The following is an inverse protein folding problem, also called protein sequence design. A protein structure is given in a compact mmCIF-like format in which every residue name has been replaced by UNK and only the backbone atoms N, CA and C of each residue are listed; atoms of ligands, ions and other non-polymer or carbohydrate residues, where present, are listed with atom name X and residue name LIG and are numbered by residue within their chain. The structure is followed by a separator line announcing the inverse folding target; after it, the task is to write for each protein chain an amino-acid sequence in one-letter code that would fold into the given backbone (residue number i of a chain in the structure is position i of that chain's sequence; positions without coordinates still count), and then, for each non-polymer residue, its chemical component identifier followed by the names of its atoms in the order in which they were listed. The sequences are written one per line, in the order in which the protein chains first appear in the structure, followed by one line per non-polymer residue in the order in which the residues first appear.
data_IF_658091012850
#
_entry.id   IF_658091012850
#
_cell.length_a   1.000
_cell.length_b   1.000
_cell.length_c   1.000
_cell.angle_alpha   90.00
_cell.angle_beta   90.00
_cell.angle_gamma   90.00
#
_symmetry.space_group_name_H-M   'P 1'
#
loop_
_entity.id
_entity.type
_entity.pdbx_description
1 polymer ?
#
# COMPACT_ATOMS: atom_id res chain seq x y z
N UNK A 1 -14.36 11.46 -10.03
CA UNK A 1 -14.05 10.90 -8.99
C UNK A 1 -14.31 11.63 -7.76
N UNK A 2 -15.30 10.99 -6.95
CA UNK A 2 -15.20 11.14 -5.71
C UNK A 2 -14.22 11.03 -4.92
N UNK A 3 -13.91 11.47 -3.28
CA UNK A 3 -12.81 11.53 -2.54
C UNK A 3 -12.38 9.61 -2.28
N UNK A 4 -13.33 8.89 -1.79
CA UNK A 4 -13.23 7.80 -1.77
C UNK A 4 -12.36 6.88 -2.63
N UNK A 5 -13.22 7.20 -4.26
CA UNK A 5 -12.34 6.31 -5.02
C UNK A 5 -10.96 6.62 -5.36
N UNK A 6 -10.69 8.53 -5.10
CA UNK A 6 -9.67 8.84 -5.37
C UNK A 6 -8.59 8.14 -4.30
N UNK A 7 -8.90 7.67 -2.92
CA UNK A 7 -7.94 6.70 -2.01
C UNK A 7 -7.98 5.87 -2.34
N UNK A 8 -9.00 4.49 -2.95
CA UNK A 8 -8.52 3.63 -3.35
C UNK A 8 -7.60 3.05 -4.57
N UNK A 9 -7.49 4.11 -5.40
CA UNK A 9 -6.74 4.34 -6.40
C UNK A 9 -5.26 4.47 -5.87
N UNK A 10 -5.04 5.46 -4.98
CA UNK A 10 -3.70 5.70 -4.60
C UNK A 10 -2.75 4.71 -3.58
N UNK A 11 -4.11 4.19 -2.58
CA UNK A 11 -4.08 2.84 -2.21
C UNK A 11 -3.69 1.67 -2.66
N UNK A 12 -3.92 1.67 -4.01
CA UNK A 12 -3.55 0.27 -4.97
C UNK A 12 -2.41 0.89 -5.28
N UNK A 13 -1.91 2.00 -5.47
CA UNK A 13 -0.59 2.29 -6.43
C UNK A 13 0.89 2.17 -4.77
N UNK A 14 -0.04 2.49 -3.75
CA UNK A 14 0.97 2.19 -2.70
C UNK A 14 1.01 0.72 -2.41
N UNK A 15 0.14 0.02 -2.66
CA UNK A 15 0.02 -1.49 -2.31
C UNK A 15 1.13 -2.19 -3.29
N UNK A 16 0.95 -1.96 -4.87
CA UNK A 16 1.82 -1.76 -5.75
C UNK A 16 3.13 -1.62 -5.73
N UNK A 17 3.60 -0.18 -4.43
CA UNK A 17 5.15 0.06 -4.63
C UNK A 17 5.78 -0.80 -3.31
N UNK A 18 5.07 -0.82 -2.71
CA UNK A 18 5.53 -1.98 -0.84
C UNK A 18 5.23 -3.44 -1.81
N UNK A 19 4.81 -3.83 -3.09
CA UNK A 19 4.55 -5.46 -3.33
C UNK A 19 6.51 -4.96 -3.78
N UNK A 20 6.39 -4.11 -5.09
CA UNK A 20 7.93 -4.02 -5.46
C UNK A 20 8.91 -3.68 -4.49
N UNK A 21 8.96 -3.24 -3.79
CA UNK A 21 10.51 -3.09 -2.73
C UNK A 21 9.93 -4.28 -1.88
N UNK A 22 9.21 -5.11 -0.85
CA UNK A 22 9.10 -5.82 -0.39
C UNK A 22 9.54 -7.47 -1.11
N UNK A 23 9.21 -7.68 -2.60
CA UNK A 23 9.78 -8.50 -3.11
C UNK A 23 11.52 -8.52 -3.21
N UNK A 24 11.84 -6.85 -3.44
CA UNK A 24 13.24 -6.72 -3.38
C UNK A 24 14.27 -6.84 -2.38
N UNK A 25 13.49 -6.46 -1.23
CA UNK A 25 14.21 -6.62 -0.12
C UNK A 25 14.21 -8.46 0.63
N UNK A 26 12.88 -9.03 0.57
CA UNK A 26 13.12 -10.66 1.22
C UNK A 26 13.75 -10.97 -0.18
N UNK A 27 14.46 -10.80 -1.23
CA UNK A 27 15.00 -11.16 -2.24
C UNK A 27 16.74 -11.01 -2.04
N UNK A 28 17.04 -9.82 -1.76
CA UNK A 28 18.19 -9.05 -1.65
C UNK A 28 19.19 -9.07 -0.18
N UNK A 29 18.30 -9.09 0.80
CA UNK A 29 18.58 -9.11 2.26
C UNK A 29 17.85 -10.04 3.20
N UNK A 30 18.73 -9.92 4.44
CA UNK A 30 18.66 -10.70 5.44
C UNK A 30 17.29 -10.29 6.17
N UNK A 31 16.22 -11.12 6.04
CA UNK A 31 15.16 -10.68 6.63
C UNK A 31 14.59 -12.14 7.44
N UNK A 32 13.90 -11.81 8.90
CA UNK A 32 13.46 -13.00 9.49
C UNK A 32 12.67 -13.56 8.54
N UNK A 33 12.60 -14.86 8.58
CA UNK A 33 11.39 -16.01 8.34
C UNK A 33 10.10 -15.59 8.39
N UNK A 34 10.12 -15.89 9.68
CA UNK A 34 8.56 -15.02 9.85
C UNK A 34 8.08 -13.90 9.40
N UNK A 35 8.74 -12.65 9.29
CA UNK A 35 8.63 -12.02 8.34
C UNK A 35 8.57 -12.04 6.97
N UNK A 36 9.26 -12.54 6.65
CA UNK A 36 9.24 -13.13 4.95
C UNK A 36 7.74 -13.59 4.44
N UNK A 37 7.75 -14.75 5.43
CA UNK A 37 6.51 -15.75 5.27
C UNK A 37 5.16 -14.87 5.61
N UNK A 38 5.33 -13.95 6.51
CA UNK A 38 4.09 -13.11 6.65
C UNK A 38 3.85 -12.00 5.57
N UNK A 39 4.94 -11.18 4.84
CA UNK A 39 4.74 -10.33 3.80
C UNK A 39 4.41 -11.51 2.35
N UNK A 40 5.23 -12.75 2.27
CA UNK A 40 4.36 -13.31 0.83
C UNK A 40 2.72 -13.40 0.57
N UNK A 41 2.15 -13.46 2.17
CA UNK A 41 0.83 -13.40 2.62
C UNK A 41 -0.19 -12.11 1.42
N UNK A 42 0.51 -11.43 1.01
CA UNK A 42 0.14 -10.38 0.82
C UNK A 42 0.55 -9.60 -0.84
N UNK A 43 2.06 -10.65 -1.16
CA UNK A 43 2.00 -10.23 -2.90
C UNK A 43 1.02 -10.83 -4.23
N UNK A 44 -0.29 -10.29 -3.39
CA UNK A 44 -1.56 -10.52 -4.18
C UNK A 44 -1.88 -9.09 -4.69
N UNK A 45 -2.66 -9.11 -6.08
CA UNK A 45 -3.30 -7.62 -6.43
C UNK A 45 -4.13 -6.83 -5.27
N UNK A 46 -4.22 -5.90 -5.03
CA UNK A 46 -4.66 -5.21 -4.09
C UNK A 46 -6.23 -5.37 -4.13
N UNK A 47 -6.83 -5.77 -5.20
CA UNK A 47 -8.37 -6.31 -5.16
C UNK A 47 -8.67 -7.66 -4.33
N UNK A 48 -7.69 -8.29 -3.79
CA UNK A 48 -7.80 -9.68 -3.86
C UNK A 48 -7.73 -9.62 -2.05
N UNK A 49 -6.62 -8.64 -1.50
CA UNK A 49 -6.62 -7.90 -0.05
C UNK A 49 -8.10 -8.01 0.71
N UNK A 50 -7.97 -8.54 2.20
CA UNK A 50 -9.13 -8.10 2.62
C UNK A 50 -9.25 -6.75 3.44
N UNK A 51 -10.72 -6.39 3.98
CA UNK A 51 -10.43 -4.88 4.28
C UNK A 51 -9.73 -4.33 5.07
N UNK A 52 -9.07 -5.16 6.16
CA UNK A 52 -8.15 -4.72 6.78
C UNK A 52 -6.91 -4.62 6.46
N UNK A 53 -6.35 -5.32 5.83
CA UNK A 53 -5.42 -5.40 5.52
C UNK A 53 -5.08 -4.61 4.14
N UNK A 54 -6.08 -3.58 3.32
CA UNK A 54 -6.32 -2.95 2.69
C UNK A 54 -5.76 -1.24 3.15
N UNK A 55 -6.17 -1.24 4.32
CA UNK A 55 -6.50 -0.07 5.48
C UNK A 55 -4.98 0.37 5.82
N UNK A 56 -4.21 -0.46 5.90
CA UNK A 56 -2.62 -0.09 6.02
C UNK A 56 -2.43 0.96 4.83
N UNK A 57 -2.54 0.49 3.52
CA UNK A 57 -2.55 1.57 2.46
C UNK A 57 -3.00 2.48 2.05
N UNK A 58 -4.44 2.43 2.42
CA UNK A 58 -5.50 3.41 2.61
C UNK A 58 -4.83 4.63 3.78
N UNK A 59 -4.10 3.84 4.86
CA UNK A 59 -3.45 5.62 5.31
C UNK A 59 -2.61 6.23 4.99
N UNK A 60 -2.23 5.43 3.73
CA UNK A 60 -0.94 6.74 3.07
C UNK A 60 -1.84 7.29 2.48
N UNK A 61 -2.50 6.83 1.58
CA UNK A 61 -3.62 7.20 0.68
C UNK A 61 -4.46 8.24 1.15
N UNK A 62 -5.09 8.56 2.32
CA UNK A 62 -5.58 9.52 3.16
C UNK A 62 -4.30 10.27 3.37
N UNK A 63 -3.10 10.27 4.29
CA UNK A 63 -1.77 10.97 3.98
C UNK A 63 -1.81 12.34 2.80
N UNK A 64 -1.75 11.82 1.43
CA UNK A 64 -2.11 12.15 0.30
C UNK A 64 -2.55 13.06 -0.18
N UNK A 65 -3.64 12.64 0.31
CA UNK A 65 -4.98 13.89 -0.30
C UNK A 65 -4.99 14.60 1.14
N UNK A 66 -5.00 14.28 2.11
CA UNK A 66 -4.36 15.65 2.89
C UNK A 66 -3.66 16.54 2.43
N UNK A 67 -2.50 16.22 1.95
CA UNK A 67 -1.33 17.19 1.83
C UNK A 67 -1.59 17.82 0.72
N UNK A 68 -2.09 16.82 -0.32
CA UNK A 68 -2.61 18.01 -1.46
C UNK A 68 -3.70 18.58 -1.06
N UNK A 69 -4.86 18.65 -0.18
CA UNK A 69 -5.94 19.88 0.34
C UNK A 69 -5.09 20.58 0.98
N UNK A 70 -4.08 20.46 1.79
CA UNK A 70 -3.36 22.24 2.16
C UNK A 70 -2.79 22.95 1.33
N UNK A 71 -2.30 22.11 0.17
CA UNK A 71 -1.26 22.66 -1.06
C UNK A 71 -2.06 23.59 -1.59
N UNK A 72 -3.23 23.38 -1.62
CA UNK A 72 -4.52 23.98 -2.25
C UNK A 72 -4.32 23.29 -4.06
N UNK A 73 -3.66 21.99 -3.96
CA UNK A 73 -4.07 21.58 -5.46
C UNK A 73 -5.13 20.27 -5.84
N UNK A 74 -5.81 20.25 -4.45
CA UNK A 74 -7.47 19.74 -4.45
C UNK A 74 -8.18 20.55 -3.44
#
# INVERSE_FOLDING_TARGET
MNEDELIEKLANLEHEQWIKWSKTISEQERISEERRVRWQKYFVPYSELTEEVKEYDRVWARKIVKLLKSEGVL
#
